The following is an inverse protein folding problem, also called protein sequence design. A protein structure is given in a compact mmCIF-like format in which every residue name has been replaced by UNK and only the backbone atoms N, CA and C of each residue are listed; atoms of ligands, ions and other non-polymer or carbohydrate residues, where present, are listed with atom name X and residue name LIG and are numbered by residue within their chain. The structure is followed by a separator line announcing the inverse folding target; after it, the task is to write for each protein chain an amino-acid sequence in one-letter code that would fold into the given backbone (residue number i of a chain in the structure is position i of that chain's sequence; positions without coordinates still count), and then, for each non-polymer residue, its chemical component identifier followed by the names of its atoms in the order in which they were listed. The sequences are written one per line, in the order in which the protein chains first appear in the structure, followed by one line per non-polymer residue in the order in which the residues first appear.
data_IF_703866338245
#
_entry.id   IF_703866338245
#
_cell.length_a   1.000
_cell.length_b   1.000
_cell.length_c   1.000
_cell.angle_alpha   90.00
_cell.angle_beta   90.00
_cell.angle_gamma   90.00
#
_symmetry.space_group_name_H-M   'P 1'
#
loop_
_entity.id
_entity.type
_entity.pdbx_description
1 polymer ?
#
# COMPACT_ATOMS: atom_id res chain seq x y z
N UNK A 1 6.43 1.66 -50.71
CA UNK A 1 6.52 0.16 -49.95
C UNK A 1 6.93 1.34 -48.57
N UNK A 2 7.80 2.55 -48.38
CA UNK A 2 8.48 3.23 -47.46
C UNK A 2 7.31 3.36 -46.12
N UNK A 3 5.94 3.74 -46.54
CA UNK A 3 5.23 4.46 -45.25
C UNK A 3 4.54 3.19 -44.60
N UNK A 4 3.87 1.78 -45.18
CA UNK A 4 3.42 0.53 -44.82
C UNK A 4 4.78 0.26 -43.56
N UNK A 5 5.78 -0.18 -43.80
CA UNK A 5 6.95 -0.13 -43.41
C UNK A 5 7.56 0.32 -42.24
N UNK A 6 7.14 1.54 -42.43
CA UNK A 6 7.48 2.34 -41.07
C UNK A 6 6.30 2.36 -40.00
N UNK A 7 4.83 1.98 -40.05
CA UNK A 7 3.51 1.51 -39.65
C UNK A 7 3.65 0.23 -38.90
N UNK A 8 4.66 -0.40 -39.29
CA UNK A 8 5.21 -1.93 -38.44
C UNK A 8 6.10 -1.78 -37.36
N UNK A 9 6.90 -0.99 -37.52
CA UNK A 9 7.86 -0.70 -36.70
C UNK A 9 7.81 0.74 -35.24
N UNK A 10 6.91 1.14 -35.47
CA UNK A 10 6.32 2.11 -34.22
C UNK A 10 5.22 0.67 -33.41
N UNK A 11 4.58 0.05 -33.69
CA UNK A 11 3.63 -1.17 -32.75
C UNK A 11 4.83 -2.40 -32.27
N UNK A 12 5.91 -2.64 -32.24
CA UNK A 12 7.62 -3.22 -31.48
C UNK A 12 7.57 -2.35 -30.75
N UNK A 13 7.58 -1.28 -30.80
CA UNK A 13 8.34 -0.21 -29.52
C UNK A 13 7.14 -0.48 -28.27
N UNK A 14 5.95 -0.54 -28.73
CA UNK A 14 5.29 -0.29 -27.43
C UNK A 14 4.77 -1.43 -26.40
N UNK A 15 5.07 -2.54 -26.91
CA UNK A 15 4.79 -3.38 -25.86
C UNK A 15 6.37 -3.88 -24.66
N UNK A 16 7.03 -3.48 -25.03
CA UNK A 16 8.53 -3.12 -24.33
C UNK A 16 7.85 -2.21 -23.41
N UNK A 17 7.22 -1.16 -23.48
CA UNK A 17 6.81 -0.34 -22.38
C UNK A 17 5.53 -0.88 -20.79
N UNK A 18 5.06 -1.84 -21.52
CA UNK A 18 4.57 -2.19 -20.84
C UNK A 18 4.84 -3.36 -19.48
N UNK A 19 6.09 -4.15 -20.05
CA UNK A 19 6.77 -4.98 -18.92
C UNK A 19 7.66 -3.68 -17.90
N UNK A 20 8.14 -3.06 -18.52
CA UNK A 20 8.86 -2.09 -17.83
C UNK A 20 7.98 -1.64 -16.41
N UNK A 21 6.76 -1.32 -17.17
CA UNK A 21 5.62 -0.76 -15.53
C UNK A 21 5.55 -1.64 -14.57
N UNK A 22 5.00 -2.87 -15.20
CA UNK A 22 4.93 -3.92 -14.15
C UNK A 22 5.83 -4.70 -13.46
N UNK A 23 7.12 -4.34 -13.44
CA UNK A 23 8.65 -4.51 -12.67
C UNK A 23 8.92 -3.43 -12.00
N UNK A 24 8.95 -2.07 -12.08
CA UNK A 24 8.71 -1.02 -11.56
C UNK A 24 7.54 -0.65 -10.51
N UNK A 25 6.51 -1.22 -11.12
CA UNK A 25 5.15 -1.51 -9.93
C UNK A 25 4.96 -2.41 -8.62
N UNK A 26 6.14 -3.83 -9.20
CA UNK A 26 6.55 -5.05 -8.24
C UNK A 26 7.20 -4.40 -7.62
N UNK A 27 8.82 -3.40 -7.70
CA UNK A 27 9.67 -2.87 -6.80
C UNK A 27 8.88 -1.82 -6.27
N UNK A 28 7.70 -1.26 -6.31
CA UNK A 28 6.81 -0.50 -5.33
C UNK A 28 6.37 -1.13 -4.31
N UNK A 29 5.83 -2.03 -4.19
CA UNK A 29 5.19 -3.06 -3.29
C UNK A 29 6.25 -3.89 -2.53
N UNK A 30 6.01 -3.40 -0.96
CA UNK A 30 6.98 -4.27 -0.07
C UNK A 30 6.54 -5.03 0.29
N UNK A 31 7.10 -6.20 0.01
CA UNK A 31 6.81 -7.90 1.03
C UNK A 31 6.46 -7.96 2.03
N UNK A 32 5.50 -8.79 2.94
CA UNK A 32 5.08 -8.89 4.07
C UNK A 32 5.79 -8.52 4.75
N UNK A 33 7.50 -9.27 4.80
CA UNK A 33 8.42 -9.46 5.50
C UNK A 33 9.19 -7.84 5.76
N UNK A 34 9.51 -7.60 4.04
CA UNK A 34 9.91 -6.06 4.50
C UNK A 34 9.20 -5.00 5.23
N UNK A 35 7.64 -4.59 5.34
CA UNK A 35 7.19 -4.20 6.52
C UNK A 35 7.18 -4.69 7.71
N UNK A 36 7.01 -5.95 7.87
CA UNK A 36 7.50 -6.80 9.08
C UNK A 36 8.49 -5.49 9.88
N UNK A 37 9.66 -5.86 9.48
CA UNK A 37 11.03 -5.16 9.44
C UNK A 37 10.73 -3.84 9.90
N UNK A 38 10.32 -3.20 8.90
CA UNK A 38 9.89 -1.72 9.27
C UNK A 38 9.12 -1.31 10.06
N UNK A 39 8.23 -1.45 10.65
CA UNK A 39 7.55 -1.69 11.75
C UNK A 39 8.10 -1.86 12.96
N UNK A 40 8.37 -3.35 12.82
CA UNK A 40 9.94 -3.49 14.47
C UNK A 40 10.66 -2.30 14.29
N UNK A 41 11.61 -1.80 13.38
CA UNK A 41 12.45 -0.94 13.60
C UNK A 41 11.75 0.57 14.15
N UNK A 42 10.80 0.84 13.77
CA UNK A 42 9.75 1.93 14.60
C UNK A 42 9.34 1.57 15.69
N UNK A 43 9.43 0.48 16.08
CA UNK A 43 8.76 -0.15 17.50
C UNK A 43 10.25 0.70 17.96
N UNK A 44 11.13 -0.23 18.12
CA UNK A 44 12.48 -0.55 18.87
C UNK A 44 12.94 1.20 19.06
N UNK A 45 12.51 1.81 17.92
CA UNK A 45 13.04 2.87 18.25
C UNK A 45 11.87 4.13 19.54
N UNK A 46 10.85 3.43 19.84
CA UNK A 46 10.22 3.97 20.70
C UNK A 46 9.93 3.18 22.56
N UNK A 47 10.56 1.75 22.40
CA UNK A 47 10.36 0.78 23.08
C UNK A 47 11.36 -0.19 22.81
N UNK A 48 11.95 -0.97 23.98
CA UNK A 48 12.59 -1.88 24.06
C UNK A 48 12.02 -3.18 23.97
N UNK A 49 12.65 -4.36 23.19
CA UNK A 49 11.53 -5.52 22.82
C UNK A 49 13.00 -6.92 23.28
N UNK A 50 12.95 -7.61 24.21
CA UNK A 50 13.85 -8.46 23.79
C UNK A 50 13.68 -9.15 23.42
N UNK A 51 14.13 -10.21 23.06
CA UNK A 51 14.17 -10.91 21.73
C UNK A 51 13.49 -12.12 21.27
N UNK A 52 12.75 -12.62 22.26
CA UNK A 52 11.71 -13.21 22.44
C UNK A 52 10.32 -12.16 21.58
N UNK A 53 10.01 -11.29 22.48
CA UNK A 53 8.78 -10.29 22.05
C UNK A 53 9.53 -9.51 20.66
N UNK A 54 10.45 -9.55 20.09
CA UNK A 54 10.62 -8.96 18.94
C UNK A 54 10.88 -10.06 17.95
N UNK A 55 10.68 -11.50 18.27
CA UNK A 55 10.84 -12.39 16.97
C UNK A 55 9.13 -12.47 16.92
N UNK A 56 8.61 -12.53 17.79
CA UNK A 56 6.88 -13.07 18.17
C UNK A 56 6.12 -11.47 17.07
N UNK A 57 6.74 -10.37 17.51
CA UNK A 57 5.70 -9.12 17.04
C UNK A 57 6.88 -9.55 15.52
N UNK A 58 7.68 -9.45 14.99
CA UNK A 58 7.90 -9.99 13.46
C UNK A 58 6.76 -10.85 12.95
N UNK A 59 6.62 -12.05 13.66
CA UNK A 59 6.16 -13.23 13.10
C UNK A 59 4.46 -12.76 12.56
N UNK A 60 4.14 -11.89 13.67
CA UNK A 60 2.68 -11.39 13.91
C UNK A 60 2.55 -10.81 13.09
N UNK A 61 3.27 -9.63 12.84
CA UNK A 61 3.23 -8.19 11.28
C UNK A 61 3.19 -9.32 10.25
N UNK A 62 4.37 -10.29 10.21
CA UNK A 62 4.29 -10.95 8.52
C UNK A 62 2.97 -11.70 8.74
N UNK A 63 2.24 -12.50 9.42
CA UNK A 63 1.07 -13.24 9.10
C UNK A 63 0.12 -11.77 8.63
N UNK A 64 0.07 -10.97 9.37
CA UNK A 64 -0.80 -9.49 9.38
C UNK A 64 -0.75 -9.23 7.74
N UNK A 65 0.39 -8.69 7.27
CA UNK A 65 0.20 -8.02 6.35
C UNK A 65 -0.03 -9.13 4.94
N UNK A 66 0.53 -10.60 5.40
CA UNK A 66 0.17 -11.75 4.64
C UNK A 66 -1.29 -11.47 4.39
N UNK A 67 -2.12 -11.85 5.35
CA UNK A 67 -3.33 -11.75 5.48
C UNK A 67 -4.55 -10.60 4.65
N UNK A 68 -3.67 -9.34 5.28
CA UNK A 68 -4.12 -7.99 4.41
C UNK A 68 -4.25 -7.88 3.01
N UNK A 69 -2.86 -8.26 2.24
CA UNK A 69 -2.81 -8.36 1.25
C UNK A 69 -3.77 -9.48 0.42
N UNK A 70 -4.37 -10.19 1.09
CA UNK A 70 -5.23 -11.13 0.26
C UNK A 70 -6.74 -10.46 0.66
N UNK A 71 -6.84 -9.87 1.54
CA UNK A 71 -8.32 -9.35 2.03
C UNK A 71 -7.99 -7.61 1.41
N UNK A 72 -7.43 -7.58 1.19
CA UNK A 72 -7.60 -5.86 0.12
C UNK A 72 -8.09 -6.26 -1.27
N UNK A 73 -7.72 -7.33 -1.86
CA UNK A 73 -8.36 -7.88 -2.93
C UNK A 73 -9.73 -8.01 -3.03
N UNK A 74 -10.26 -8.55 -1.88
CA UNK A 74 -12.10 -8.63 -2.19
C UNK A 74 -12.57 -7.12 -1.35
N UNK A 75 -11.34 -6.25 -1.25
CA UNK A 75 -12.65 -4.51 -1.00
C UNK A 75 -13.05 -4.55 0.09
N UNK A 76 -12.94 -5.82 1.21
CA UNK A 76 -13.99 -5.65 2.50
C UNK A 76 -13.33 -4.83 3.80
N UNK A 77 -14.05 -3.78 4.01
CA UNK A 77 -13.80 -2.95 4.91
C UNK A 77 -13.59 -3.49 6.05
N UNK A 78 -14.61 -4.40 6.67
CA UNK A 78 -14.63 -5.02 7.82
C UNK A 78 -13.70 -6.01 8.39
N UNK A 79 -13.47 -6.97 7.08
CA UNK A 79 -12.01 -8.18 6.81
C UNK A 79 -11.19 -7.31 7.80
N UNK A 80 -10.76 -5.87 6.98
CA UNK A 80 -9.99 -5.68 7.29
C UNK A 80 -9.41 -5.22 8.44
N UNK A 81 -10.80 -4.29 9.29
CA UNK A 81 -10.68 -3.88 10.52
C UNK A 81 -10.52 -4.78 11.18
N UNK A 82 -11.14 -6.62 11.21
CA UNK A 82 -10.78 -7.68 11.84
C UNK A 82 -9.23 -7.69 11.84
N UNK A 83 -8.91 -7.95 10.78
CA UNK A 83 -7.27 -8.39 10.90
C UNK A 83 -6.78 -7.14 11.67
N UNK A 84 -6.99 -6.20 11.63
CA UNK A 84 -6.39 -5.01 12.44
C UNK A 84 -6.43 -5.46 14.26
N UNK A 85 -7.55 -5.23 14.43
CA UNK A 85 -8.23 -5.68 15.96
C UNK A 85 -7.28 -7.44 16.37
N UNK A 86 -7.28 -8.46 15.05
CA UNK A 86 -6.66 -9.75 15.88
C UNK A 86 -5.51 -9.80 16.01
N UNK A 87 -4.72 -8.94 15.01
CA UNK A 87 -2.72 -8.52 14.96
C UNK A 87 -2.94 -7.91 16.67
N UNK A 88 -3.95 -6.71 16.72
CA UNK A 88 -3.68 -5.46 17.93
C UNK A 88 -3.39 -6.23 19.49
N UNK A 89 -4.64 -7.73 19.08
CA UNK A 89 -4.87 -8.49 20.53
C UNK A 89 -3.77 -9.35 20.92
N UNK A 90 -2.90 -10.50 19.44
CA UNK A 90 -1.94 -10.97 19.49
C UNK A 90 -0.74 -10.21 20.28
N UNK A 91 -0.17 -8.87 19.79
CA UNK A 91 0.85 -8.09 19.99
C UNK A 91 0.29 -7.90 21.82
N UNK A 92 -1.10 -7.67 22.12
CA UNK A 92 -1.22 -7.43 23.56
C UNK A 92 -0.87 -8.47 24.22
N UNK A 93 -0.69 -10.10 24.10
CA UNK A 93 -0.75 -10.66 24.60
C UNK A 93 1.36 -11.16 24.98
N UNK A 94 1.47 -10.75 24.22
CA UNK A 94 3.26 -10.53 24.40
C UNK A 94 3.54 -9.54 24.85
N UNK A 95 3.59 -8.14 24.70
CA UNK A 95 3.98 -7.21 25.37
C UNK A 95 3.23 -6.73 26.42
N UNK A 96 4.52 -5.77 27.66
CA UNK A 96 3.89 -5.11 28.95
C UNK A 96 2.82 -3.94 28.46
N UNK A 97 1.74 -3.87 29.53
CA UNK A 97 0.85 -2.76 29.25
C UNK A 97 2.03 -1.60 29.04
N UNK A 98 2.94 -1.20 29.42
CA UNK A 98 3.64 -0.06 29.13
C UNK A 98 4.01 -0.05 27.48
N UNK A 99 4.88 -1.23 26.79
CA UNK A 99 4.86 -1.47 25.59
C UNK A 99 4.03 -1.42 24.73
N UNK A 100 2.72 -2.25 24.97
CA UNK A 100 1.65 -1.92 24.58
C UNK A 100 1.29 -1.29 24.20
N UNK A 101 1.28 -0.12 24.86
CA UNK A 101 0.32 1.42 24.69
C UNK A 101 1.12 1.84 24.25
N UNK A 102 2.10 2.23 24.17
CA UNK A 102 3.65 2.87 22.83
C UNK A 102 3.46 2.15 21.44
N UNK A 103 3.27 0.81 21.58
CA UNK A 103 3.37 -0.29 20.15
C UNK A 103 1.89 0.60 19.89
N UNK A 104 0.71 0.93 20.26
CA UNK A 104 -0.87 1.21 19.93
C UNK A 104 -0.34 2.52 18.86
N UNK A 105 0.54 3.78 20.17
CA UNK A 105 0.50 5.04 19.10
C UNK A 105 1.61 4.63 18.26
N UNK A 106 2.70 4.31 17.74
CA UNK A 106 3.39 3.88 16.58
C UNK A 106 2.52 3.49 15.28
N UNK A 107 1.20 2.76 15.98
CA UNK A 107 0.47 1.78 14.72
C UNK A 107 -0.27 3.24 14.39
N UNK A 108 -0.85 3.91 15.54
CA UNK A 108 -1.93 5.06 14.77
C UNK A 108 -1.03 6.25 14.18
N UNK A 109 0.11 6.21 14.39
CA UNK A 109 0.92 7.33 13.56
C UNK A 109 1.35 7.13 12.40
N UNK A 110 1.98 5.45 12.10
CA UNK A 110 2.12 5.07 10.52
C UNK A 110 0.58 4.74 9.72
N UNK A 111 -0.62 4.98 10.34
CA UNK A 111 -1.88 4.48 9.53
C UNK A 111 -1.43 5.83 8.34
N UNK A 112 -1.83 5.88 7.32
CA UNK A 112 -1.97 6.72 5.86
C UNK A 112 -3.03 7.62 6.67
N UNK A 113 -2.41 8.89 6.28
CA UNK A 113 -3.62 9.74 6.74
C UNK A 113 -4.44 10.03 5.28
N UNK A 114 -5.94 9.73 5.62
CA UNK A 114 -6.61 10.17 4.65
C UNK A 114 -6.08 11.81 4.15
N UNK A 115 -6.15 11.77 2.58
CA UNK A 115 -6.27 13.58 2.43
C UNK A 115 -7.51 13.55 2.87
N UNK A 116 -7.41 14.86 3.45
CA UNK A 116 -8.67 15.81 3.97
C UNK A 116 -9.03 16.41 2.84
N UNK A 117 -10.10 16.00 1.83
CA UNK A 117 -10.03 16.86 0.74
C UNK A 117 -10.66 15.93 -0.56
N UNK A 118 -10.78 14.99 -0.26
CA UNK A 118 -11.28 13.81 -1.92
C UNK A 118 -12.99 14.65 -2.12
N UNK A 119 -12.74 15.41 -2.54
CA UNK A 119 -14.16 16.12 -3.39
C UNK A 119 -13.23 15.71 -4.93
N UNK A 120 -14.26 15.59 -5.84
CA UNK A 120 -13.51 15.31 -6.95
C UNK A 120 -13.44 13.80 -7.84
N UNK A 121 -14.48 12.83 -7.54
CA UNK A 121 -14.28 11.25 -8.39
C UNK A 121 -15.18 12.53 -9.26
N UNK A 122 -14.71 12.67 -10.72
CA UNK A 122 -15.24 12.81 -12.03
C UNK A 122 -14.18 12.82 -12.97
N UNK A 123 -14.70 12.21 -14.22
CA UNK A 123 -14.74 11.68 -15.00
C UNK A 123 -13.36 12.36 -16.16
N UNK A 124 -12.59 11.84 -16.59
CA UNK A 124 -11.58 12.22 -17.18
C UNK A 124 -12.12 13.46 -18.69
N UNK A 125 -11.31 14.13 -19.43
CA UNK A 125 -11.50 15.08 -20.30
C UNK A 125 -11.57 14.03 -21.91
N UNK A 126 -12.64 13.00 -22.11
CA UNK A 126 -12.98 12.77 -23.11
C UNK A 126 -14.46 13.56 -23.52
N UNK A 127 -14.54 14.43 -23.92
CA UNK A 127 -15.74 15.08 -25.04
C UNK A 127 -16.33 16.18 -24.30
N UNK A 128 -16.30 17.78 -24.51
CA UNK A 128 -16.95 18.29 -25.46
C UNK A 128 -16.78 18.29 -26.32
N UNK A 129 -17.55 18.45 -27.41
CA UNK A 129 -17.73 18.89 -28.95
C UNK A 129 -18.55 19.98 -28.66
N UNK A 130 -18.69 21.10 -29.29
CA UNK A 130 -19.56 22.12 -29.04
C UNK A 130 -19.91 23.37 -28.57
N UNK A 131 -19.92 23.93 -29.20
CA UNK A 131 -20.44 25.48 -29.03
C UNK A 131 -20.46 26.83 -28.60
N UNK A 132 -19.90 27.91 -29.00
CA UNK A 132 -20.10 29.37 -28.94
C UNK A 132 -19.03 30.15 -28.37
N UNK A 133 -19.17 31.35 -28.79
CA UNK A 133 -18.19 33.07 -28.52
C UNK A 133 -16.71 32.60 -28.18
N UNK A 134 -16.42 33.38 -28.92
CA UNK A 134 -16.36 34.83 -29.31
C UNK A 134 -15.45 35.56 -28.41
N UNK A 135 -14.28 36.56 -29.77
CA UNK A 135 -13.63 37.35 -29.63
C UNK A 135 -12.11 37.64 -29.96
N UNK A 136 -12.02 38.11 -30.93
CA UNK A 136 -11.27 39.01 -31.30
C UNK A 136 -10.98 39.32 -33.01
#
# INVERSE_FOLDING_TARGET
MKLRVLLSTVFLLLISQVYAQEEEMRKQMRTPEENAVEILGKLEEKIELDDQQRKSVYDIHVDFFTSMQEVMKERNREKMEELVEARNKQVKEILEKKQYRKYLSVMQENRPQRPEGGRGGQGGPGGMRGGGRGGM
#
